data_IF_102449733829
#
_entry.id   IF_102449733829
#
_cell.length_a   1.000
_cell.length_b   1.000
_cell.length_c   1.000
_cell.angle_alpha   90.00
_cell.angle_beta   90.00
_cell.angle_gamma   90.00
#
_symmetry.space_group_name_H-M   'P 1'
#
loop_
_entity.id
_entity.type
_entity.pdbx_description
1 polymer ?
#
# COMPACT_ATOMS: atom_id res chain seq x y z
N UNK A 1 52.11 -43.96 5.87
CA UNK A 1 51.29 -45.26 5.62
C UNK A 1 49.50 -44.24 5.33
N UNK A 2 49.46 -43.57 5.29
CA UNK A 2 48.31 -42.46 5.53
C UNK A 2 47.24 -43.33 5.10
N UNK A 3 47.02 -43.77 3.61
CA UNK A 3 46.02 -44.21 3.58
C UNK A 3 45.18 -45.26 3.87
N UNK A 4 46.77 -46.30 4.73
CA UNK A 4 45.55 -47.53 5.36
C UNK A 4 44.62 -46.97 6.44
N UNK A 5 44.59 -45.85 7.21
CA UNK A 5 43.68 -45.37 8.10
C UNK A 5 43.02 -44.33 7.10
N UNK A 6 42.65 -43.99 6.35
CA UNK A 6 41.36 -43.69 5.45
C UNK A 6 40.63 -44.37 5.09
N UNK A 7 39.33 -44.05 5.52
CA UNK A 7 37.62 -44.79 5.55
C UNK A 7 37.46 -44.29 4.30
N UNK A 8 37.37 -45.48 3.23
CA UNK A 8 36.59 -45.87 2.27
C UNK A 8 35.16 -45.14 1.96
N UNK A 9 34.34 -45.40 3.62
CA UNK A 9 33.12 -44.94 4.10
C UNK A 9 32.63 -43.35 3.20
N UNK A 10 33.80 -42.60 3.49
CA UNK A 10 33.14 -41.11 2.93
C UNK A 10 33.33 -41.13 1.18
N UNK A 11 33.37 -42.14 0.62
CA UNK A 11 33.58 -42.18 -0.79
C UNK A 11 31.69 -42.00 -0.65
N UNK A 12 30.72 -42.04 -0.46
CA UNK A 12 29.65 -42.08 -0.19
C UNK A 12 29.61 -40.93 -1.07
N UNK A 13 30.29 -39.79 -0.99
CA UNK A 13 30.11 -38.66 -1.50
C UNK A 13 31.14 -38.03 -2.35
N UNK A 14 31.00 -37.49 -3.54
CA UNK A 14 32.15 -36.75 -4.42
C UNK A 14 31.90 -35.69 -4.46
N UNK A 15 32.45 -34.53 -3.62
CA UNK A 15 32.15 -33.57 -3.36
C UNK A 15 33.37 -32.95 -4.04
N UNK A 16 32.77 -32.25 -4.94
CA UNK A 16 33.43 -31.34 -6.08
C UNK A 16 32.99 -29.58 -6.08
N UNK A 17 34.04 -28.78 -5.55
CA UNK A 17 33.72 -27.35 -5.59
C UNK A 17 32.22 -27.22 -4.87
N UNK A 18 32.09 -27.54 -3.30
CA UNK A 18 31.16 -27.83 -2.79
C UNK A 18 29.98 -28.09 -3.54
N UNK A 19 30.03 -29.04 -4.39
CA UNK A 19 29.22 -30.02 -5.03
C UNK A 19 29.12 -31.45 -5.00
N UNK A 20 28.47 -32.30 -4.50
CA UNK A 20 28.34 -33.33 -4.59
C UNK A 20 27.74 -33.67 -6.15
N UNK A 21 28.81 -34.53 -6.73
CA UNK A 21 28.67 -35.21 -8.26
C UNK A 21 27.74 -36.00 -8.65
N UNK A 22 27.60 -36.88 -7.21
CA UNK A 22 26.87 -37.73 -7.19
C UNK A 22 24.88 -37.77 -6.87
N UNK A 23 25.04 -36.28 -7.39
CA UNK A 23 23.47 -36.02 -6.88
C UNK A 23 23.01 -36.34 -8.18
N UNK A 24 21.35 -36.77 -8.19
CA UNK A 24 20.88 -37.17 -9.69
C UNK A 24 19.95 -36.03 -9.52
N UNK A 25 20.75 -35.55 -10.29
CA UNK A 25 20.07 -33.70 -10.92
C UNK A 25 18.68 -34.32 -12.23
N UNK A 26 19.19 -35.56 -12.62
CA UNK A 26 18.13 -35.61 -14.16
C UNK A 26 16.25 -36.22 -13.38
N UNK A 27 16.41 -36.34 -12.40
CA UNK A 27 15.36 -36.90 -11.36
C UNK A 27 14.67 -35.80 -10.80
N UNK A 28 15.82 -34.93 -9.84
CA UNK A 28 15.39 -34.03 -9.00
C UNK A 28 15.31 -32.78 -9.33
N UNK A 29 15.02 -31.93 -8.86
CA UNK A 29 15.01 -30.01 -9.31
C UNK A 29 14.70 -29.99 -10.67
N UNK A 30 15.10 -28.93 -10.84
CA UNK A 30 14.81 -27.89 -12.07
C UNK A 30 15.23 -28.70 -13.57
N UNK A 31 16.48 -29.48 -13.44
CA UNK A 31 17.27 -30.24 -14.29
C UNK A 31 16.33 -31.40 -14.92
N UNK A 32 15.12 -31.66 -13.95
CA UNK A 32 14.82 -32.92 -14.04
C UNK A 32 13.63 -32.53 -15.69
N UNK A 33 13.61 -31.61 -15.81
CA UNK A 33 12.59 -31.40 -16.93
C UNK A 33 13.44 -31.55 -18.37
N UNK A 34 13.19 -32.41 -19.35
CA UNK A 34 13.74 -32.27 -20.53
C UNK A 34 13.05 -31.78 -21.63
N UNK A 35 11.74 -31.21 -21.89
CA UNK A 35 11.15 -30.46 -22.52
C UNK A 35 11.28 -28.78 -21.96
N UNK A 36 12.41 -28.79 -21.77
CA UNK A 36 13.18 -27.21 -21.65
C UNK A 36 13.63 -26.51 -22.98
N UNK A 37 13.31 -24.87 -23.51
CA UNK A 37 13.63 -24.21 -24.23
C UNK A 37 15.14 -23.98 -24.06
N UNK A 38 15.71 -23.66 -25.55
CA UNK A 38 17.00 -23.82 -26.11
C UNK A 38 17.68 -22.55 -24.84
N UNK A 39 16.89 -21.20 -24.68
CA UNK A 39 17.53 -20.64 -23.12
C UNK A 39 18.32 -21.32 -21.63
N UNK A 40 16.83 -21.57 -21.80
CA UNK A 40 17.34 -22.45 -20.58
C UNK A 40 17.96 -23.33 -20.33
N UNK A 41 18.49 -24.69 -21.28
CA UNK A 41 19.12 -26.07 -21.84
C UNK A 41 20.49 -24.95 -21.31
N UNK A 42 20.82 -23.93 -22.35
CA UNK A 42 22.33 -23.43 -22.72
C UNK A 42 22.59 -22.88 -21.09
N UNK A 43 21.64 -21.87 -19.99
CA UNK A 43 21.67 -21.37 -19.22
C UNK A 43 22.09 -22.72 -18.00
N UNK A 44 21.61 -23.94 -18.07
CA UNK A 44 21.71 -24.56 -17.05
C UNK A 44 23.41 -25.67 -17.40
N UNK A 45 23.49 -25.71 -18.96
CA UNK A 45 24.86 -26.16 -19.40
C UNK A 45 26.13 -25.46 -18.80
N UNK A 46 26.23 -23.75 -18.74
CA UNK A 46 26.96 -23.20 -18.15
C UNK A 46 27.15 -23.29 -16.69
N UNK A 47 26.16 -23.34 -15.78
CA UNK A 47 26.47 -23.49 -14.85
C UNK A 47 26.11 -24.53 -14.06
N UNK A 48 26.07 -26.02 -14.92
CA UNK A 48 25.78 -27.38 -14.32
C UNK A 48 24.87 -27.62 -12.76
N UNK A 49 24.62 -26.66 -12.54
CA UNK A 49 23.83 -27.40 -11.27
C UNK A 49 22.79 -25.98 -11.30
N UNK A 50 21.74 -26.49 -10.42
CA UNK A 50 20.68 -25.22 -10.29
C UNK A 50 20.74 -24.31 -8.66
N UNK A 51 21.59 -24.91 -7.61
CA UNK A 51 21.72 -24.09 -6.58
C UNK A 51 21.98 -23.01 -7.23
N UNK A 52 23.42 -22.78 -7.82
CA UNK A 52 24.19 -21.68 -8.38
C UNK A 52 23.59 -20.67 -8.89
N UNK A 53 22.57 -21.05 -9.80
CA UNK A 53 21.66 -19.95 -10.70
C UNK A 53 20.76 -19.38 -9.51
N UNK A 54 20.30 -20.20 -8.27
CA UNK A 54 19.32 -19.55 -7.61
C UNK A 54 19.78 -18.92 -6.78
N UNK A 55 21.04 -19.13 -6.65
CA UNK A 55 21.96 -18.09 -5.52
C UNK A 55 22.20 -16.48 -6.26
N UNK A 56 22.78 -16.72 -7.70
CA UNK A 56 22.69 -15.73 -8.30
C UNK A 56 21.34 -15.05 -8.74
N UNK A 57 20.71 -15.39 -9.31
CA UNK A 57 19.80 -14.38 -9.59
C UNK A 57 18.94 -13.92 -8.39
N UNK A 58 18.79 -14.57 -7.03
CA UNK A 58 18.07 -14.01 -6.10
C UNK A 58 18.86 -12.41 -5.94
N UNK A 59 20.14 -12.11 -6.15
CA UNK A 59 20.77 -10.91 -6.23
C UNK A 59 20.51 -9.97 -7.18
N UNK A 60 20.47 -10.79 -8.57
CA UNK A 60 20.14 -9.78 -9.76
C UNK A 60 18.95 -9.73 -9.65
N UNK A 61 17.76 -10.63 -9.16
CA UNK A 61 16.62 -10.18 -8.57
C UNK A 61 16.21 -8.71 -8.07
N UNK A 62 17.14 -8.85 -7.20
CA UNK A 62 16.84 -7.31 -6.13
C UNK A 62 17.43 -6.55 -6.84
N UNK A 63 18.81 -6.55 -7.96
CA UNK A 63 18.96 -5.28 -8.59
C UNK A 63 18.21 -4.90 -9.27
N UNK A 64 18.00 -5.86 -10.72
CA UNK A 64 16.85 -5.74 -11.58
C UNK A 64 15.17 -4.54 -10.44
N UNK A 65 14.87 -5.29 -9.23
CA UNK A 65 13.80 -4.72 -8.71
C UNK A 65 13.83 -3.21 -8.77
N UNK A 66 15.64 -3.07 -8.65
CA UNK A 66 15.25 -1.26 -7.75
C UNK A 66 16.01 -0.34 -8.93
N UNK A 67 16.37 -0.93 -9.67
CA UNK A 67 16.68 -0.52 -11.11
C UNK A 67 15.48 0.02 -11.29
N UNK A 68 14.72 -1.01 -11.91
CA UNK A 68 13.21 -1.02 -12.32
C UNK A 68 12.41 0.09 -11.54
N UNK A 69 12.29 -0.12 -10.10
CA UNK A 69 11.80 1.11 -9.55
C UNK A 69 12.16 2.44 -9.77
N UNK A 70 13.71 2.72 -10.22
CA UNK A 70 14.33 3.50 -9.72
C UNK A 70 14.09 4.55 -11.39
N UNK A 71 13.75 3.55 -12.76
CA UNK A 71 13.70 3.61 -13.23
C UNK A 71 12.13 4.52 -14.10
N UNK A 72 11.05 3.78 -13.19
CA UNK A 72 9.51 3.66 -12.94
C UNK A 72 9.43 5.24 -12.16
N UNK A 73 10.33 5.90 -11.84
CA UNK A 73 9.84 6.77 -10.50
C UNK A 73 10.42 7.98 -11.29
N UNK A 74 11.46 8.32 -12.12
CA UNK A 74 12.24 9.26 -13.04
C UNK A 74 11.59 9.18 -13.73
N UNK A 75 11.14 8.13 -14.64
CA UNK A 75 10.97 8.40 -16.37
C UNK A 75 9.88 8.44 -16.32
N UNK A 76 9.19 6.72 -15.97
CA UNK A 76 8.01 6.65 -16.77
C UNK A 76 6.59 7.08 -15.93
N UNK A 77 7.12 7.36 -14.25
CA UNK A 77 5.79 8.09 -13.70
C UNK A 77 5.43 9.36 -13.95
N UNK A 78 6.65 10.33 -14.29
CA UNK A 78 5.77 11.72 -14.85
C UNK A 78 5.65 11.78 -16.13
N UNK A 79 6.63 10.95 -16.80
CA UNK A 79 6.17 11.20 -18.75
C UNK A 79 4.70 10.98 -18.85
N UNK A 80 4.45 9.29 -18.37
CA UNK A 80 2.72 8.74 -18.37
C UNK A 80 1.85 9.04 -17.68
N UNK A 81 2.01 9.32 -16.04
CA UNK A 81 0.91 8.78 -15.09
C UNK A 81 0.75 10.54 -14.67
N UNK A 82 1.72 11.45 -14.72
CA UNK A 82 1.34 12.66 -14.09
C UNK A 82 0.06 13.57 -14.36
N UNK A 83 -0.09 13.29 -15.81
CA UNK A 83 -1.47 13.76 -16.66
C UNK A 83 -2.63 13.28 -15.89
N UNK A 84 -2.48 12.12 -15.65
CA UNK A 84 -3.50 11.44 -14.86
C UNK A 84 -4.01 11.54 -13.29
N UNK A 85 -2.40 12.08 -12.69
CA UNK A 85 -2.85 12.71 -11.40
C UNK A 85 -3.25 13.84 -11.14
N UNK A 86 -3.01 14.82 -11.88
CA UNK A 86 -3.03 15.89 -12.14
C UNK A 86 -4.88 15.81 -12.19
N UNK A 87 -5.51 15.37 -13.54
CA UNK A 87 -6.91 15.00 -13.27
C UNK A 87 -7.49 14.57 -12.19
N UNK A 88 -6.99 13.30 -11.60
CA UNK A 88 -7.80 13.26 -10.60
C UNK A 88 -7.41 13.75 -9.02
N UNK A 89 -6.51 14.77 -9.32
CA UNK A 89 -6.36 15.66 -8.18
C UNK A 89 -7.40 17.20 -8.76
N UNK A 90 -7.76 17.58 -9.64
CA UNK A 90 -8.70 18.11 -10.39
C UNK A 90 -10.22 17.53 -9.82
N UNK A 91 -10.22 16.57 -10.66
CA UNK A 91 -11.98 15.85 -9.86
C UNK A 91 -11.95 15.48 -8.30
N UNK A 92 -11.09 15.57 -7.79
CA UNK A 92 -11.09 15.14 -6.28
C UNK A 92 -11.59 16.56 -5.53
N UNK A 93 -11.03 17.38 -5.96
CA UNK A 93 -11.47 19.09 -5.81
C UNK A 93 -12.98 19.26 -6.00
N UNK A 94 -13.49 18.94 -7.30
CA UNK A 94 -14.60 19.15 -8.32
C UNK A 94 -15.83 18.41 -7.33
N UNK A 95 -15.30 17.13 -6.77
CA UNK A 95 -16.37 15.62 -5.56
C UNK A 95 -16.27 16.78 -4.79
N UNK A 96 -15.44 17.08 -4.11
CA UNK A 96 -14.89 17.89 -2.62
C UNK A 96 -15.97 19.14 -2.92
N UNK A 97 -16.20 20.03 -4.20
CA UNK A 97 -16.90 21.15 -4.09
C UNK A 97 -18.63 20.86 -4.34
N UNK A 98 -18.39 19.55 -5.03
CA UNK A 98 -19.94 19.21 -4.89
C UNK A 98 -20.47 18.64 -3.84
N UNK A 99 -19.95 18.06 -3.14
CA UNK A 99 -20.35 16.99 -1.66
C UNK A 99 -20.77 18.55 -0.50
N UNK A 100 -19.93 19.87 -0.90
CA UNK A 100 -20.12 20.52 -0.06
C UNK A 100 -21.32 21.70 -0.59
N UNK A 101 -21.97 21.52 -1.79
CA UNK A 101 -22.66 22.24 -2.28
C UNK A 101 -24.52 21.04 -2.08
N UNK A 102 -23.88 19.79 -2.24
CA UNK A 102 -25.49 18.93 -1.46
C UNK A 102 -25.57 18.07 -0.55
N UNK A 103 -24.74 17.92 0.31
CA UNK A 103 -24.77 17.38 1.56
C UNK A 103 -25.12 18.41 2.42
N UNK A 104 -25.94 17.70 3.88
CA UNK A 104 -26.59 18.63 5.16
C UNK A 104 -25.41 18.62 5.77
N UNK A 105 -25.03 19.87 5.71
CA UNK A 105 -23.56 19.89 7.48
C UNK A 105 -24.56 20.53 8.12
N UNK A 106 -24.33 19.56 9.37
CA UNK A 106 -24.59 20.56 10.74
C UNK A 106 -24.30 22.02 11.32
N UNK A 107 -24.87 22.32 12.45
CA UNK A 107 -24.41 23.54 12.62
C UNK A 107 -22.80 23.70 13.05
N UNK A 108 -22.11 22.53 13.43
CA UNK A 108 -20.58 21.97 13.65
C UNK A 108 -19.87 22.12 12.63
N UNK A 109 -20.35 22.25 11.08
CA UNK A 109 -20.23 22.20 9.87
C UNK A 109 -19.64 20.34 9.29
N UNK A 110 -20.54 19.51 9.93
CA UNK A 110 -20.04 18.19 9.86
C UNK A 110 -21.52 17.10 8.98
N UNK A 111 -21.36 16.60 7.84
CA UNK A 111 -21.93 16.20 7.23
C UNK A 111 -22.62 15.07 8.00
N UNK A 112 -23.39 14.87 8.93
CA UNK A 112 -24.64 14.49 9.56
C UNK A 112 -25.72 13.65 8.77
N UNK A 113 -25.77 13.75 7.62
CA UNK A 113 -26.87 12.72 7.35
C UNK A 113 -26.97 12.63 5.84
N UNK A 114 -25.27 11.68 5.60
CA UNK A 114 -24.94 11.49 4.19
C UNK A 114 -25.34 10.40 3.42
N UNK A 115 -27.01 9.56 4.33
CA UNK A 115 -27.66 8.84 3.82
C UNK A 115 -29.24 9.06 3.69
N UNK A 116 -29.50 10.68 2.81
CA UNK A 116 -30.48 11.69 3.30
C UNK A 116 -31.13 11.05 1.27
N UNK A 117 -30.45 10.74 0.63
CA UNK A 117 -30.51 9.89 -0.58
C UNK A 117 -29.48 9.63 -0.88
N UNK A 118 -29.69 8.39 -2.09
CA UNK A 118 -28.82 8.34 -2.83
C UNK A 118 -28.09 9.02 -3.75
N UNK A 119 -28.01 10.15 -3.66
CA UNK A 119 -27.36 10.90 -4.47
C UNK A 119 -26.36 11.89 -3.12
N UNK A 120 -27.02 12.00 -2.28
CA UNK A 120 -25.83 12.25 -0.93
C UNK A 120 -24.84 11.15 -0.23
N UNK A 121 -25.09 9.99 -0.74
CA UNK A 121 -24.37 9.16 -0.12
C UNK A 121 -23.13 9.14 -1.17
N UNK A 122 -23.40 9.09 -2.36
CA UNK A 122 -22.39 9.23 -3.41
C UNK A 122 -21.46 10.16 -3.11
N UNK A 123 -22.03 11.29 -3.10
CA UNK A 123 -20.89 12.55 -3.01
C UNK A 123 -20.36 12.38 -1.94
N UNK A 124 -21.02 11.69 -0.48
CA UNK A 124 -20.27 11.90 0.42
C UNK A 124 -19.18 10.47 0.39
N UNK A 125 -19.39 9.61 -0.29
CA UNK A 125 -18.59 8.42 -0.78
C UNK A 125 -17.15 9.12 -1.32
N UNK A 126 -17.75 10.35 -2.50
CA UNK A 126 -16.38 10.91 -3.38
C UNK A 126 -15.63 11.87 -2.59
N UNK A 127 -16.01 12.38 -1.60
CA UNK A 127 -15.44 13.27 -1.14
C UNK A 127 -14.37 12.84 -0.42
N UNK A 128 -12.93 13.79 0.24
CA UNK A 128 -11.78 13.19 0.17
C UNK A 128 -12.15 13.92 1.77
N UNK A 129 -12.63 15.17 2.13
CA UNK A 129 -12.87 15.74 3.34
C UNK A 129 -14.07 15.43 3.99
N UNK A 130 -14.81 15.02 3.62
CA UNK A 130 -16.42 14.61 4.21
C UNK A 130 -16.01 13.45 5.38
N UNK A 131 -15.65 12.77 4.76
CA UNK A 131 -14.95 11.22 5.82
C UNK A 131 -14.20 12.36 7.20
N UNK A 132 -12.81 13.15 6.52
CA UNK A 132 -12.78 13.68 7.57
C UNK A 132 -13.40 14.33 9.27
N UNK A 133 -14.13 15.07 8.01
CA UNK A 133 -15.13 16.06 8.78
C UNK A 133 -15.64 15.03 9.80
N UNK A 134 -16.94 13.96 9.83
CA UNK A 134 -17.53 13.57 10.10
C UNK A 134 -16.68 12.68 11.61
N UNK A 135 -15.51 12.31 11.01
CA UNK A 135 -14.56 11.03 11.89
C UNK A 135 -14.03 12.30 12.97
N UNK A 136 -13.91 13.40 12.76
CA UNK A 136 -13.36 14.53 13.95
C UNK A 136 -14.74 15.01 14.71
N UNK A 137 -15.53 14.71 14.08
CA UNK A 137 -17.07 15.29 14.51
C UNK A 137 -17.85 14.05 15.74
N UNK A 138 -17.29 12.70 15.57
CA UNK A 138 -17.63 11.91 16.68
C UNK A 138 -16.56 11.60 17.12
N UNK A 139 -15.20 11.94 16.74
CA UNK A 139 -14.30 11.59 18.25
C UNK A 139 -14.49 12.77 19.15
N UNK A 140 -14.73 13.85 18.41
CA UNK A 140 -15.08 14.90 19.64
C UNK A 140 -16.09 14.67 20.66
N UNK A 141 -15.49 14.19 22.25
CA UNK A 141 -16.59 13.68 23.34
C UNK A 141 -17.41 14.75 23.40
N UNK A 142 -16.89 16.29 23.79
CA UNK A 142 -17.48 17.57 23.76
C UNK A 142 -18.77 17.50 22.74
N UNK A 143 -18.70 17.29 21.60
CA UNK A 143 -19.15 17.45 20.43
C UNK A 143 -20.37 16.62 20.73
N UNK A 144 -20.20 15.02 20.64
CA UNK A 144 -21.29 13.96 21.35
C UNK A 144 -22.39 14.06 22.65
N UNK A 145 -21.72 14.94 23.35
CA UNK A 145 -21.93 15.13 24.53
C UNK A 145 -23.42 16.15 24.60
N UNK A 146 -22.79 17.39 23.66
CA UNK A 146 -24.16 18.35 22.87
C UNK A 146 -24.71 17.84 22.38
N UNK A 147 -24.81 16.90 21.65
CA UNK A 147 -25.68 16.07 20.57
C UNK A 147 -26.34 15.20 21.08
N UNK A 148 -26.30 14.79 23.03
CA UNK A 148 -26.60 13.78 23.23
C UNK A 148 -27.69 14.74 24.45
N UNK A 149 -27.47 15.73 24.68
CA UNK A 149 -28.48 16.69 25.42
C UNK A 149 -28.86 17.60 24.55
N UNK A 150 -28.86 17.40 22.66
CA UNK A 150 -29.82 18.09 21.95
C UNK A 150 -30.92 17.16 21.61
N UNK A 151 -30.68 15.91 21.63
CA UNK A 151 -32.09 14.54 21.51
C UNK A 151 -32.60 14.70 23.19
N UNK A 152 -32.02 15.05 24.01
CA UNK A 152 -32.54 15.10 25.36
C UNK A 152 -33.62 16.42 25.71
N UNK A 153 -33.77 17.33 24.89
CA UNK A 153 -34.68 18.16 24.18
C UNK A 153 -33.55 19.32 24.71
N UNK A 154 -32.23 19.62 25.20
CA UNK A 154 -31.79 20.85 25.53
C UNK A 154 -30.80 21.28 24.04
N UNK A 155 -31.70 21.90 23.85
CA UNK A 155 -31.51 22.72 21.98
C UNK A 155 -31.31 24.48 22.44
N UNK A 156 -30.50 24.78 21.86
CA UNK A 156 -30.65 26.81 22.13
C UNK A 156 -29.49 27.31 21.09
N UNK A 157 -29.67 28.37 20.59
CA UNK A 157 -28.84 29.35 19.49
C UNK A 157 -27.22 29.26 19.75
N UNK A 158 -26.35 28.92 19.13
CA UNK A 158 -24.80 28.94 19.34
C UNK A 158 -24.12 30.08 18.54
N UNK A 159 -23.31 30.51 19.56
CA UNK A 159 -21.96 31.59 19.36
C UNK A 159 -21.61 31.32 17.91
N UNK A 160 -21.13 32.33 17.55
CA UNK A 160 -19.37 31.59 16.46
C UNK A 160 -18.79 30.98 16.73
N UNK A 161 -18.06 31.02 18.40
CA UNK A 161 -16.70 30.23 18.99
C UNK A 161 -17.35 28.77 19.31
N UNK A 162 -19.06 28.75 19.31
CA UNK A 162 -19.38 27.37 19.70
C UNK A 162 -19.58 26.68 18.10
N UNK A 163 -20.03 27.45 16.95
CA UNK A 163 -20.07 26.82 15.47
C UNK A 163 -19.00 26.25 15.31
N UNK A 164 -17.52 27.20 15.76
CA UNK A 164 -16.08 27.17 15.39
C UNK A 164 -15.69 25.72 16.14
N UNK A 165 -16.33 24.89 17.21
CA UNK A 165 -15.68 24.10 18.42
C UNK A 165 -15.05 23.00 17.62
N UNK A 166 -16.01 22.38 16.24
CA UNK A 166 -14.83 21.31 15.50
C UNK A 166 -13.53 21.91 14.80
N UNK A 167 -13.34 22.96 14.51
CA UNK A 167 -12.41 23.63 14.09
C UNK A 167 -10.90 23.56 15.15
N UNK A 168 -12.00 24.16 16.52
CA UNK A 168 -10.75 24.03 17.29
C UNK A 168 -10.03 22.68 17.54
N UNK A 169 -10.95 21.92 17.77
CA UNK A 169 -10.65 20.64 17.87
C UNK A 169 -9.20 19.98 16.89
N UNK A 170 -9.76 20.06 16.04
CA UNK A 170 -8.57 20.10 14.51
C UNK A 170 -7.36 20.96 14.71
N UNK A 171 -7.36 21.69 14.65
CA UNK A 171 -6.47 22.44 15.13
C UNK A 171 -5.24 22.32 16.41
N UNK A 172 -5.98 21.37 17.61
CA UNK A 172 -5.50 20.74 18.80
C UNK A 172 -4.38 19.82 18.18
N UNK A 173 -5.27 18.63 17.63
CA UNK A 173 -4.58 17.77 16.48
C UNK A 173 -3.96 17.94 15.65
N UNK A 174 -3.39 19.27 15.21
CA UNK A 174 -2.56 19.34 14.23
C UNK A 174 -2.87 19.86 12.96
N UNK A 175 -4.40 19.34 12.51
CA UNK A 175 -4.60 19.77 10.60
C UNK A 175 -4.53 20.89 10.89
N UNK A 176 -3.93 21.63 9.54
CA UNK A 176 -4.06 23.16 9.13
C UNK A 176 -5.51 23.13 8.81
N UNK A 177 -6.05 24.07 9.65
CA UNK A 177 -8.00 24.50 9.68
C UNK A 177 -7.15 26.60 9.52
N UNK A 178 -8.20 26.68 8.39
CA UNK A 178 -8.37 28.20 7.88
C UNK A 178 -9.97 28.97 8.95
N UNK A 179 -10.20 29.79 8.93
CA UNK A 179 -10.90 30.62 9.39
C UNK A 179 -11.88 29.90 11.02
N UNK A 180 -11.09 30.60 11.56
CA UNK A 180 -11.09 30.42 13.26
C UNK A 180 -11.66 32.07 13.73
#
# INVERSE_FOLDING_TARGET
>A
MWFKFFSKQSWNLRIWRKCNLKFNQDDQGMLRHKGIGRYTDFLFRMVRNEGPIRGSMFFIGFGLASSVGYVFNNYIDPYFFESGRIQAAIDLKQNDEQAVSKLFFNRFGAPSRPLRSLEDMIAFLSGSVTYDQLADFTSYSHAMDVNADQQAGLDSWMSQNDLNMLKYYQKSIGKKVEGI
#
